data_IF_229359859918
#
_entry.id   IF_229359859918
#
_cell.length_a   1.000
_cell.length_b   1.000
_cell.length_c   1.000
_cell.angle_alpha   90.00
_cell.angle_beta   90.00
_cell.angle_gamma   90.00
#
_symmetry.space_group_name_H-M   'P 1'
#
loop_
_entity.id
_entity.type
_entity.pdbx_description
1 polymer ?
#
# COMPACT_ATOMS: atom_id res chain seq x y z
N UNK A 1 8.18 8.59 -2.56
CA UNK A 1 7.80 7.63 -3.51
C UNK A 1 6.26 6.60 -2.90
N UNK A 2 5.56 5.99 -4.02
CA UNK A 2 4.19 5.66 -3.59
C UNK A 2 4.80 4.33 -3.30
N UNK A 3 5.27 3.88 -2.53
CA UNK A 3 5.53 2.19 -2.01
C UNK A 3 4.84 1.85 -1.64
N UNK A 4 4.11 0.31 -1.98
CA UNK A 4 3.17 -0.53 -1.42
C UNK A 4 3.70 -1.89 -0.58
N UNK A 5 4.80 -2.17 -1.44
CA UNK A 5 5.69 -3.71 -0.04
C UNK A 5 6.80 -3.86 -1.02
N UNK A 6 8.05 -4.25 -0.15
CA UNK A 6 9.31 -4.18 -0.46
C UNK A 6 9.25 -6.14 0.02
N UNK A 7 9.78 -6.86 -0.94
CA UNK A 7 10.31 -8.09 -1.03
C UNK A 7 11.55 -8.31 -1.00
N UNK A 8 12.30 -8.64 0.31
CA UNK A 8 13.51 -9.06 0.78
C UNK A 8 13.40 -10.68 0.30
N UNK A 9 14.44 -10.94 -0.75
CA UNK A 9 15.30 -12.37 -0.52
C UNK A 9 16.73 -12.68 -0.29
N UNK A 10 16.82 -13.35 0.81
CA UNK A 10 18.21 -13.48 1.22
C UNK A 10 18.79 -15.19 0.48
N UNK A 11 19.94 -14.55 -0.38
CA UNK A 11 21.00 -15.63 -0.37
C UNK A 11 22.03 -15.64 0.19
N UNK A 12 23.34 -16.78 0.01
CA UNK A 12 24.30 -16.63 1.16
C UNK A 12 25.24 -15.92 0.80
N UNK A 13 25.42 -15.22 -0.46
CA UNK A 13 26.28 -14.11 -0.68
C UNK A 13 26.04 -12.64 -1.17
N UNK A 14 24.27 -12.48 -1.17
CA UNK A 14 24.09 -11.21 -1.72
C UNK A 14 22.09 -11.23 -1.34
N UNK A 15 21.78 -10.41 -1.14
CA UNK A 15 20.82 -9.96 -0.76
C UNK A 15 19.88 -9.18 -1.95
N UNK A 16 18.64 -9.74 -2.43
CA UNK A 16 17.77 -9.27 -3.84
C UNK A 16 16.74 -8.64 -2.91
N UNK A 17 16.17 -7.49 -3.16
CA UNK A 17 15.23 -6.38 -2.41
C UNK A 17 14.08 -5.76 -4.00
N UNK A 18 13.11 -6.14 -4.04
CA UNK A 18 12.52 -6.08 -4.86
C UNK A 18 11.27 -5.03 -4.54
N UNK A 19 11.26 -4.06 -4.74
CA UNK A 19 10.45 -2.78 -4.76
C UNK A 19 9.33 -2.65 -5.17
N UNK A 20 7.84 -2.29 -5.08
CA UNK A 20 6.80 -1.88 -5.58
C UNK A 20 6.49 -1.01 -5.71
N UNK A 21 6.28 0.17 -6.90
CA UNK A 21 5.66 1.44 -6.90
C UNK A 21 4.93 1.59 -7.23
N UNK A 22 4.00 2.38 -7.07
CA UNK A 22 2.59 3.10 -7.65
C UNK A 22 3.64 4.07 -8.89
N UNK A 23 4.88 4.84 -8.45
CA UNK A 23 5.72 5.97 -9.35
C UNK A 23 7.47 5.03 -9.47
N UNK A 24 7.98 4.52 -10.21
CA UNK A 24 9.10 3.86 -10.00
C UNK A 24 10.01 4.66 -10.14
N UNK A 25 9.40 6.06 -11.08
CA UNK A 25 10.51 6.90 -11.52
C UNK A 25 11.07 7.96 -10.01
N UNK A 26 10.59 8.32 -9.25
CA UNK A 26 11.21 8.24 -7.69
C UNK A 26 12.31 8.38 -7.18
N UNK A 27 11.24 6.62 -7.26
CA UNK A 27 12.71 6.18 -7.26
C UNK A 27 14.13 5.75 -7.31
N UNK A 28 13.99 5.67 -9.11
CA UNK A 28 15.70 5.23 -9.73
C UNK A 28 15.86 6.60 -9.33
N UNK A 29 15.11 7.97 -9.21
CA UNK A 29 16.19 9.42 -9.37
C UNK A 29 16.43 9.58 -10.87
N UNK A 30 17.18 10.65 -10.70
CA UNK A 30 17.80 10.89 -11.79
C UNK A 30 18.92 10.14 -12.75
N UNK A 31 18.87 9.84 -13.10
CA UNK A 31 19.90 8.95 -13.89
C UNK A 31 20.33 7.36 -12.78
N UNK A 32 19.18 7.47 -11.80
CA UNK A 32 19.37 5.77 -11.36
C UNK A 32 20.71 6.27 -9.89
N UNK A 33 20.74 7.50 -9.55
CA UNK A 33 21.53 8.22 -8.74
C UNK A 33 20.45 8.29 -7.10
N UNK A 34 19.91 7.89 -6.89
CA UNK A 34 18.56 7.22 -5.67
C UNK A 34 19.06 5.64 -5.18
N UNK A 35 18.53 5.35 -6.32
CA UNK A 35 19.12 3.93 -6.43
C UNK A 35 20.51 3.52 -6.31
N UNK A 36 21.26 4.37 -6.63
CA UNK A 36 22.73 3.60 -5.81
C UNK A 36 22.85 3.93 -4.50
N UNK A 37 22.01 5.53 -3.63
CA UNK A 37 22.51 5.52 -2.51
C UNK A 37 21.90 4.69 -1.22
N UNK A 38 21.22 4.41 -1.99
CA UNK A 38 19.51 3.03 -1.27
C UNK A 38 20.23 1.84 -1.35
N UNK A 39 21.70 1.58 -2.29
CA UNK A 39 21.91 0.02 -2.41
C UNK A 39 23.35 0.23 -1.40
N UNK A 40 24.17 1.65 -1.80
CA UNK A 40 25.49 2.01 -0.43
C UNK A 40 24.35 1.75 0.63
N UNK A 41 23.86 2.59 1.02
CA UNK A 41 23.13 2.94 2.36
C UNK A 41 23.14 0.61 2.59
N UNK A 42 22.17 0.08 2.04
CA UNK A 42 21.73 -1.34 2.43
C UNK A 42 22.89 -2.23 2.55
N UNK A 43 24.40 -2.21 1.33
CA UNK A 43 25.30 -2.32 1.66
C UNK A 43 26.09 -2.46 2.84
N UNK A 44 25.84 -1.23 3.39
CA UNK A 44 26.88 -1.15 4.56
C UNK A 44 26.02 -1.45 5.66
N UNK A 45 24.38 -1.46 5.71
CA UNK A 45 24.00 -2.05 6.99
C UNK A 45 24.02 -3.96 7.17
N UNK A 46 24.08 -4.10 5.48
CA UNK A 46 23.87 -5.99 5.73
C UNK A 46 25.25 -6.49 5.54
N UNK A 47 26.47 -5.69 5.09
CA UNK A 47 27.94 -6.23 5.02
C UNK A 47 27.72 -7.34 4.07
N UNK A 48 26.92 -7.49 2.55
CA UNK A 48 26.48 -8.19 1.77
C UNK A 48 26.40 -7.03 0.28
N UNK A 49 26.52 -7.74 -0.65
CA UNK A 49 26.38 -7.10 -1.53
C UNK A 49 24.77 -7.00 -2.26
N UNK A 50 24.08 -5.80 -2.58
CA UNK A 50 22.79 -5.84 -2.31
C UNK A 50 22.68 -5.24 -4.33
N UNK A 51 21.58 -6.53 -4.53
CA UNK A 51 20.36 -5.96 -5.59
C UNK A 51 19.34 -5.38 -5.64
N UNK A 52 19.25 -4.80 -6.10
CA UNK A 52 17.43 -3.69 -6.22
C UNK A 52 16.85 -3.44 -7.35
N UNK A 53 15.50 -4.53 -7.72
CA UNK A 53 14.91 -4.21 -8.49
C UNK A 53 13.96 -3.33 -8.19
N UNK A 54 13.22 -3.02 -8.95
CA UNK A 54 11.96 -1.97 -9.04
C UNK A 54 10.99 -1.95 -10.22
N UNK A 55 10.10 -2.69 -9.17
CA UNK A 55 8.72 -2.97 -10.13
C UNK A 55 7.47 -2.16 -10.08
N UNK A 56 6.58 -1.60 -11.50
CA UNK A 56 5.61 -0.80 -11.30
C UNK A 56 4.30 -1.67 -11.11
N UNK A 57 3.74 -0.74 -10.43
CA UNK A 57 2.35 -1.18 -9.91
C UNK A 57 1.47 -0.61 -10.54
N UNK A 58 0.84 -1.44 -11.74
CA UNK A 58 0.21 -1.30 -12.65
C UNK A 58 -1.44 -0.49 -12.55
N UNK A 59 -1.90 -1.19 -11.48
CA UNK A 59 -3.43 -0.47 -10.71
C UNK A 59 -3.12 -0.13 -8.97
N UNK A 60 -2.45 1.45 -9.13
CA UNK A 60 -1.88 1.69 -7.63
C UNK A 60 -3.16 1.84 -6.87
N UNK A 61 -4.82 2.43 -7.32
CA UNK A 61 -5.53 2.73 -6.81
C UNK A 61 -6.20 1.10 -6.00
N UNK A 62 -6.32 0.22 -6.60
CA UNK A 62 -6.36 -1.48 -5.71
C UNK A 62 -5.55 -1.71 -4.87
N UNK A 63 -4.14 -1.09 -4.79
CA UNK A 63 -3.60 -1.49 -3.85
C UNK A 63 -3.86 -0.63 -2.10
N UNK A 64 -4.37 -1.48 -1.14
CA UNK A 64 -4.83 -0.97 0.07
C UNK A 64 -3.99 0.06 0.85
N UNK A 65 -2.65 -0.06 0.42
CA UNK A 65 -1.01 0.99 1.26
C UNK A 65 -1.26 1.68 0.54
N UNK A 66 -1.19 1.69 -1.45
CA UNK A 66 -1.09 3.38 -1.59
C UNK A 66 -2.66 4.02 -1.08
N UNK A 67 -3.78 3.95 -1.32
CA UNK A 67 -4.98 4.59 -0.94
C UNK A 67 -4.87 4.81 0.49
N UNK A 68 -4.01 4.31 1.28
CA UNK A 68 -4.43 4.83 2.76
C UNK A 68 -3.13 5.75 3.10
N UNK A 69 -2.51 5.92 2.07
CA UNK A 69 -1.21 6.48 2.25
C UNK A 69 -1.43 7.84 1.43
N UNK A 70 -2.37 7.92 0.38
CA UNK A 70 -2.80 9.04 -0.52
C UNK A 70 -3.91 9.77 0.69
N UNK A 71 -4.88 8.68 1.47
CA UNK A 71 -5.65 9.13 2.00
C UNK A 71 -5.43 10.51 3.28
N UNK A 72 -4.00 9.65 3.91
CA UNK A 72 -3.26 10.10 4.98
C UNK A 72 -2.39 11.45 4.23
N UNK A 73 -1.88 11.33 3.27
CA UNK A 73 -1.31 12.51 2.82
C UNK A 73 -1.97 13.80 2.71
N UNK A 74 -3.91 13.50 1.72
CA UNK A 74 -4.46 14.65 1.68
C UNK A 74 -5.12 15.19 3.30
N UNK A 75 -5.23 14.24 4.38
CA UNK A 75 -5.29 14.57 5.43
C UNK A 75 -4.67 15.94 6.14
N UNK A 76 -2.84 15.54 5.82
CA UNK A 76 -2.05 16.34 6.50
C UNK A 76 -2.08 17.24 5.35
N UNK A 77 -2.22 17.91 4.61
CA UNK A 77 -2.45 19.24 3.39
C UNK A 77 -3.87 19.61 3.78
N UNK A 78 -5.09 19.33 5.35
CA UNK A 78 -5.73 20.03 5.73
C UNK A 78 -6.78 19.67 4.88
N UNK A 79 -6.95 18.23 3.94
CA UNK A 79 -8.23 18.49 3.73
C UNK A 79 -9.58 17.39 4.41
N UNK A 80 -10.57 17.67 4.01
CA UNK A 80 -11.82 17.46 4.74
C UNK A 80 -11.59 15.68 4.66
N UNK A 81 -11.48 15.11 5.55
CA UNK A 81 -11.58 13.46 5.41
C UNK A 81 -12.77 12.90 5.41
N UNK A 82 -13.99 13.36 4.97
CA UNK A 82 -15.05 12.88 4.01
C UNK A 82 -15.08 13.18 2.87
N UNK A 83 -14.14 14.59 2.22
CA UNK A 83 -14.03 14.80 0.80
C UNK A 83 -12.92 13.51 0.51
N UNK A 84 -11.23 13.55 0.88
CA UNK A 84 -10.68 12.68 1.12
C UNK A 84 -11.23 11.23 0.73
N UNK A 85 -11.85 10.47 2.14
CA UNK A 85 -12.39 9.17 1.96
C UNK A 85 -13.23 8.89 0.57
N UNK A 86 -14.09 9.96 0.16
CA UNK A 86 -15.26 10.07 -1.23
C UNK A 86 -14.37 9.46 -2.54
N UNK A 87 -13.51 10.38 -2.25
CA UNK A 87 -12.19 10.83 -3.84
C UNK A 87 -11.61 9.28 -3.61
N UNK A 88 -10.81 8.81 -2.66
CA UNK A 88 -10.54 7.50 -2.69
C UNK A 88 -11.55 6.41 -3.25
N UNK A 89 -12.50 6.45 -2.53
CA UNK A 89 -13.82 5.23 -2.75
C UNK A 89 -13.57 5.42 -4.38
N UNK A 90 -14.57 6.55 -5.04
CA UNK A 90 -14.35 6.18 -6.25
C UNK A 90 -13.84 6.80 -7.43
N UNK A 91 -12.33 6.47 -6.95
CA UNK A 91 -10.88 6.02 -7.72
C UNK A 91 -11.12 4.42 -8.03
N UNK A 92 -11.13 3.72 -6.52
CA UNK A 92 -10.58 2.28 -6.73
C UNK A 92 -12.01 1.41 -7.20
N UNK A 93 -13.41 2.06 -6.97
CA UNK A 93 -13.85 1.72 -7.67
C UNK A 93 -14.33 1.81 -9.13
N UNK A 94 -13.89 3.05 -10.07
CA UNK A 94 -13.71 2.91 -11.26
C UNK A 94 -12.33 2.31 -11.68
N UNK A 95 -11.54 1.54 -11.07
CA UNK A 95 -10.14 0.86 -11.26
C UNK A 95 -11.10 -0.65 -11.25
N UNK A 96 -11.97 -0.60 -10.77
CA UNK A 96 -12.43 -2.32 -11.09
C UNK A 96 -12.68 -3.02 -9.79
N UNK A 97 -12.21 -2.03 -8.58
CA UNK A 97 -12.71 -2.62 -7.02
C UNK A 97 -14.07 -3.20 -7.12
N UNK A 98 -14.42 -4.22 -6.35
CA UNK A 98 -15.47 -5.08 -6.45
C UNK A 98 -16.12 -4.45 -5.18
N UNK A 99 -15.10 -3.85 -4.10
CA UNK A 99 -15.69 -3.00 -2.97
C UNK A 99 -14.34 -2.51 -2.07
N UNK A 100 -15.01 -1.35 -1.28
CA UNK A 100 -14.05 -0.59 -0.66
C UNK A 100 -14.19 -0.09 0.51
N UNK A 101 -13.77 -0.51 1.13
CA UNK A 101 -13.97 0.13 3.05
C UNK A 101 -12.72 1.12 3.42
N UNK A 102 -13.36 2.34 3.57
CA UNK A 102 -11.94 3.25 4.33
C UNK A 102 -12.71 3.60 6.03
N UNK A 103 -11.48 3.70 6.71
CA UNK A 103 -11.96 4.33 8.33
C UNK A 103 -10.99 4.93 8.60
N UNK A 104 -10.97 6.41 9.16
CA UNK A 104 -10.67 7.27 9.69
C UNK A 104 -11.02 7.34 11.17
N UNK A 105 -9.94 7.80 12.18
CA UNK A 105 -9.66 7.81 13.49
C UNK A 105 -9.22 8.92 13.99
N UNK A 106 -9.21 9.12 15.03
CA UNK A 106 -8.92 10.36 15.56
C UNK A 106 -9.42 11.63 15.66
N UNK A 107 -8.41 12.94 15.71
CA UNK A 107 -9.11 14.16 16.15
C UNK A 107 -9.16 14.96 14.38
N UNK A 108 -10.41 14.42 14.43
CA UNK A 108 -10.76 14.82 12.62
C UNK A 108 -11.30 16.26 12.39
N UNK A 109 -10.51 16.96 11.98
CA UNK A 109 -10.80 18.72 11.67
C UNK A 109 -10.25 19.10 13.09
N UNK A 110 -9.49 18.71 13.87
CA UNK A 110 -8.74 19.93 14.84
C UNK A 110 -9.96 19.44 16.43
N UNK A 111 -10.92 18.65 16.30
CA UNK A 111 -11.88 18.86 17.16
C UNK A 111 -11.25 17.89 18.50
N UNK A 112 -11.46 18.38 19.75
CA UNK A 112 -10.78 17.78 20.62
C UNK A 112 -10.67 16.73 21.37
N UNK A 113 -12.25 16.35 21.07
CA UNK A 113 -12.66 14.32 21.15
C UNK A 113 -12.45 13.54 19.73
N UNK A 114 -11.75 12.97 19.90
CA UNK A 114 -11.61 11.91 18.72
C UNK A 114 -12.79 10.94 18.77
N UNK A 115 -12.75 11.14 17.04
CA UNK A 115 -13.95 10.10 16.54
C UNK A 115 -13.60 9.58 15.09
N UNK A 116 -14.48 8.40 15.17
CA UNK A 116 -14.13 7.55 14.47
C UNK A 116 -15.33 7.83 12.85
N UNK A 117 -14.89 7.63 11.88
CA UNK A 117 -15.61 7.52 10.64
C UNK A 117 -15.46 6.43 10.09
N UNK A 118 -16.00 6.02 9.09
CA UNK A 118 -15.95 5.01 7.74
C UNK A 118 -16.70 5.28 7.06
N UNK A 119 -16.41 5.08 5.78
CA UNK A 119 -17.00 4.88 4.67
C UNK A 119 -17.02 4.07 3.78
N UNK A 120 -18.16 2.95 3.29
CA UNK A 120 -17.49 1.72 2.16
C UNK A 120 -18.73 1.94 0.88
N UNK A 121 -17.89 1.23 0.11
CA UNK A 121 -18.63 1.34 -1.70
C UNK A 121 -18.66 -0.25 -1.89
N UNK A 122 -18.94 -0.73 -2.64
CA UNK A 122 -19.84 -2.22 -3.27
C UNK A 122 -19.14 -3.15 -1.83
N UNK A 123 -18.77 -4.35 -2.15
CA UNK A 123 -19.02 -5.45 -0.80
C UNK A 123 -17.81 -5.57 -0.46
N UNK A 124 -17.79 -5.91 0.54
CA UNK A 124 -16.35 -6.07 1.52
C UNK A 124 -16.35 -7.30 2.27
N UNK A 125 -16.10 -8.78 1.93
CA UNK A 125 -17.01 -9.97 2.67
C UNK A 125 -15.80 -10.20 3.64
N UNK A 126 -15.79 -9.47 4.73
CA UNK A 126 -14.59 -10.17 5.91
C UNK A 126 -14.32 -11.64 6.33
N UNK A 127 -15.97 -12.22 6.24
CA UNK A 127 -15.89 -13.71 6.91
C UNK A 127 -15.67 -14.33 6.01
N UNK A 128 -15.35 -14.10 4.36
CA UNK A 128 -15.81 -14.99 3.24
C UNK A 128 -13.75 -15.55 3.09
N UNK A 129 -13.47 -16.68 3.61
CA UNK A 129 -11.91 -16.89 3.69
C UNK A 129 -11.59 -17.01 1.97
N UNK A 130 -12.41 -17.36 0.95
CA UNK A 130 -11.95 -16.96 -0.49
C UNK A 130 -11.79 -15.15 -1.25
N UNK A 131 -12.17 -14.69 -0.14
CA UNK A 131 -12.24 -13.23 -0.74
C UNK A 131 -10.83 -12.65 -0.49
N UNK A 132 -10.20 -12.30 -1.62
CA UNK A 132 -9.41 -11.66 -1.86
C UNK A 132 -9.37 -10.04 -1.54
N UNK A 133 -9.05 -9.80 -0.72
CA UNK A 133 -8.65 -8.20 0.51
C UNK A 133 -7.84 -7.85 0.41
N UNK A 134 -7.11 -7.02 0.15
CA UNK A 134 -5.82 -6.27 0.76
C UNK A 134 -6.36 -5.40 1.91
N UNK A 135 -5.75 -5.10 2.64
CA UNK A 135 -5.85 -4.46 3.73
C UNK A 135 -4.22 -3.42 4.17
N UNK A 136 -4.69 -2.01 4.39
CA UNK A 136 -3.59 -1.61 4.86
C UNK A 136 -3.96 -0.43 6.10
N UNK A 137 -2.71 0.34 6.86
CA UNK A 137 -2.79 0.88 7.64
C UNK A 137 -1.78 1.99 7.10
N UNK A 138 -2.40 3.37 7.46
CA UNK A 138 -1.40 4.94 7.61
C UNK A 138 -1.86 5.39 8.66
N UNK A 139 -0.74 6.17 9.09
CA UNK A 139 -1.08 7.51 9.77
C UNK A 139 -0.67 8.84 9.02
N UNK A 140 -1.82 9.83 9.19
CA UNK A 140 -1.33 10.90 8.98
C UNK A 140 -1.22 11.83 10.24
N UNK A 141 0.10 12.46 10.24
CA UNK A 141 0.46 13.43 11.23
C UNK A 141 -0.16 14.80 10.99
N UNK A 142 -0.76 14.91 11.67
CA UNK A 142 -1.25 16.69 11.82
C UNK A 142 -0.75 17.29 13.13
N UNK A 143 -1.39 18.58 13.14
CA UNK A 143 -0.71 19.36 14.20
C UNK A 143 -1.18 19.41 15.48
N UNK A 144 -2.63 18.91 15.31
CA UNK A 144 -3.23 18.06 16.45
C UNK A 144 -3.31 16.70 17.01
N UNK A 145 -1.98 15.88 16.49
CA UNK A 145 -2.04 14.63 16.62
C UNK A 145 -1.94 13.86 15.43
N UNK A 146 -2.13 12.40 15.95
CA UNK A 146 -1.66 10.84 14.54
C UNK A 146 -3.33 11.35 13.95
N UNK A 147 -3.50 10.68 12.92
CA UNK A 147 -5.15 10.52 12.72
C UNK A 147 -4.74 8.74 12.01
N UNK A 148 -5.35 7.97 12.35
CA UNK A 148 -4.72 6.74 11.65
C UNK A 148 -5.82 6.20 10.54
N UNK A 149 -5.73 5.88 9.22
CA UNK A 149 -6.35 5.34 7.93
C UNK A 149 -6.44 3.89 8.15
N UNK A 150 -7.54 3.12 7.76
CA UNK A 150 -7.65 2.11 7.68
C UNK A 150 -7.93 1.11 6.23
N UNK A 151 -7.66 0.72 5.27
CA UNK A 151 -8.22 1.01 4.12
C UNK A 151 -8.38 -0.81 4.00
N UNK A 152 -9.72 -1.25 3.33
CA UNK A 152 -9.94 -2.47 3.30
C UNK A 152 -10.35 -2.52 1.64
N UNK A 153 -9.55 -3.08 0.14
CA UNK A 153 -10.19 -3.31 -0.66
C UNK A 153 -10.59 -5.05 -1.55
N UNK A 154 -11.31 -5.02 -1.79
CA UNK A 154 -12.02 -6.09 -2.01
C UNK A 154 -11.65 -6.11 -3.64
N UNK A 155 -10.69 -7.59 -3.68
CA UNK A 155 -10.70 -7.46 -5.42
C UNK A 155 -11.28 -8.38 -6.31
N UNK A 156 -11.86 -9.47 -5.35
CA UNK A 156 -12.47 -10.48 -5.87
C UNK A 156 -12.39 -11.25 -5.27
N UNK A 157 -13.00 -13.00 -5.58
CA UNK A 157 -12.90 -14.23 -4.96
C UNK A 157 -11.77 -15.22 -5.71
N UNK A 158 -11.22 -15.63 -5.08
CA UNK A 158 -10.17 -17.10 -5.61
C UNK A 158 -10.43 -18.12 -4.99
N UNK A 159 -10.59 -18.52 -6.37
CA UNK A 159 -11.44 -19.86 -6.47
C UNK A 159 -10.02 -21.10 -6.37
N UNK A 160 -10.50 -22.23 -5.89
CA UNK A 160 -9.16 -23.53 -5.97
C UNK A 160 -8.75 -23.97 -7.32
N UNK A 161 -9.04 -23.02 -8.61
CA UNK A 161 -8.73 -23.73 -9.54
C UNK A 161 -7.92 -22.52 -9.93
N UNK A 162 -7.69 -21.48 -9.79
CA UNK A 162 -6.84 -20.53 -10.11
C UNK A 162 -5.68 -20.38 -8.80
N UNK A 163 -5.58 -21.09 -7.77
CA UNK A 163 -4.55 -20.97 -7.27
C UNK A 163 -3.05 -22.20 -7.81
N UNK A 164 -3.78 -23.31 -8.64
CA UNK A 164 -2.52 -24.08 -9.34
C UNK A 164 -1.16 -23.66 -10.09
N UNK A 165 -1.87 -22.48 -10.42
CA UNK A 165 -0.93 -21.52 -11.93
C UNK A 165 0.20 -21.05 -10.76
N UNK A 166 0.06 -20.48 -9.26
CA UNK A 166 0.76 -20.00 -8.33
C UNK A 166 1.63 -20.78 -7.73
N UNK A 167 1.37 -21.90 -7.43
CA UNK A 167 1.86 -23.11 -6.27
C UNK A 167 3.16 -23.48 -6.80
N UNK A 168 3.46 -23.69 -8.81
CA UNK A 168 4.56 -24.32 -9.47
C UNK A 168 5.39 -23.34 -8.70
N UNK A 169 5.76 -21.83 -7.59
CA UNK A 169 6.76 -21.64 -7.70
C UNK A 169 7.33 -21.72 -6.43
N UNK A 170 7.15 -22.89 -5.80
CA UNK A 170 7.78 -23.01 -4.55
C UNK A 170 8.07 -24.45 -4.20
N UNK A 171 8.01 -25.31 -5.43
CA UNK A 171 8.55 -26.70 -5.05
C UNK A 171 9.97 -27.01 -6.08
N UNK A 172 11.02 -26.44 -5.48
CA UNK A 172 12.13 -26.55 -6.25
C UNK A 172 13.36 -26.57 -5.12
N UNK A 173 13.14 -27.10 -3.95
CA UNK A 173 14.31 -26.96 -2.07
C UNK A 173 15.30 -28.12 -3.05
#
# INVERSE_FOLDING_TARGET
AAISRVEIERFPNQVHVTIFSGKPGIVIGRKGVEVKEIRAGLEALCGMAVKIDVEEITQPDLEAKLVADNVANQLERRISYSRAMKRAIGQAMRQGAQGIKIMVAGRLGGIEMSRRNWMRDGRVPLQTLRADIDYAVSEANTTYGKIGVKVWVYRGEVLPDQTLDSADVYVSA
#
